data_IF_714927706226
#
_entry.id   IF_714927706226
#
_cell.length_a   1.000
_cell.length_b   1.000
_cell.length_c   1.000
_cell.angle_alpha   90.00
_cell.angle_beta   90.00
_cell.angle_gamma   90.00
#
_symmetry.space_group_name_H-M   'P 1'
#
loop_
_entity.id
_entity.type
_entity.pdbx_description
1 polymer ?
#
# COMPACT_ATOMS: atom_id res chain seq x y z
N UNK A 1 -4.51 12.91 15.28
CA UNK A 1 -4.67 11.92 15.73
C UNK A 1 -3.31 10.84 15.33
N UNK A 2 -2.93 10.30 16.36
CA UNK A 2 -1.58 9.29 16.17
C UNK A 2 -2.34 8.16 15.43
N UNK A 3 -1.65 7.67 14.65
CA UNK A 3 -2.49 6.40 13.29
C UNK A 3 -1.20 5.77 13.01
N UNK A 4 -1.09 4.75 12.87
CA UNK A 4 -0.28 3.87 12.63
C UNK A 4 -0.67 2.82 11.13
N UNK A 5 -0.19 1.81 10.18
CA UNK A 5 -0.37 1.39 9.30
C UNK A 5 -0.47 -0.05 9.93
N UNK A 6 -1.57 -0.66 9.94
CA UNK A 6 -1.62 -2.17 9.94
C UNK A 6 -0.90 -2.73 9.44
N UNK A 7 -0.01 -4.18 9.73
CA UNK A 7 0.17 -5.58 8.65
C UNK A 7 -0.41 -5.07 7.41
N UNK A 8 0.04 -5.59 6.66
CA UNK A 8 -0.47 -6.15 5.16
C UNK A 8 -1.14 -7.12 5.45
N UNK A 9 -2.75 -7.43 4.68
CA UNK A 9 -3.42 -8.82 4.69
C UNK A 9 -2.50 -9.58 3.81
N UNK A 10 -2.44 -10.88 4.36
CA UNK A 10 -2.02 -11.74 3.64
C UNK A 10 -3.73 -12.93 2.76
N UNK A 11 -3.07 -13.00 1.32
CA UNK A 11 -3.77 -13.94 0.40
C UNK A 11 -3.46 -15.23 0.69
N UNK A 12 -4.82 -16.15 0.46
CA UNK A 12 -4.74 -17.93 0.74
C UNK A 12 -4.80 -18.00 -0.89
N UNK A 13 -3.83 -19.25 -0.84
CA UNK A 13 -3.73 -20.20 -2.26
C UNK A 13 -5.51 -20.59 -2.15
N UNK A 14 -5.57 -20.81 -3.62
CA UNK A 14 -6.67 -21.73 -3.97
C UNK A 14 -6.65 -21.75 -5.65
N UNK A 15 -7.47 -23.53 -5.48
CA UNK A 15 -7.45 -24.00 -6.71
C UNK A 15 -8.10 -23.74 -8.16
N UNK A 16 -8.66 -22.36 -8.22
CA UNK A 16 -9.58 -22.39 -8.81
C UNK A 16 -9.73 -20.59 -9.21
N UNK A 17 -9.70 -20.13 -10.39
CA UNK A 17 -9.80 -18.73 -10.12
C UNK A 17 -11.46 -17.90 -10.20
N UNK A 18 -12.31 -18.89 -9.84
CA UNK A 18 -13.86 -18.30 -9.71
C UNK A 18 -14.01 -17.59 -8.83
N UNK A 19 -14.40 -16.54 -9.11
CA UNK A 19 -15.42 -15.30 -8.49
C UNK A 19 -16.54 -15.74 -8.19
N UNK A 20 -17.05 -15.76 -7.27
CA UNK A 20 -18.50 -16.12 -6.60
C UNK A 20 -19.24 -14.58 -6.75
N UNK A 21 -20.57 -14.58 -6.78
CA UNK A 21 -21.41 -13.36 -7.08
C UNK A 21 -21.29 -12.51 -5.53
N UNK A 22 -20.38 -11.72 -5.73
CA UNK A 22 -19.93 -10.42 -4.96
C UNK A 22 -18.90 -10.16 -4.81
N UNK A 23 -17.99 -11.11 -5.42
CA UNK A 23 -16.75 -10.99 -5.81
C UNK A 23 -16.07 -10.04 -6.35
N UNK A 24 -14.98 -9.42 -6.18
CA UNK A 24 -14.43 -8.30 -7.10
C UNK A 24 -12.61 -9.38 -7.51
N UNK A 25 -12.36 -9.32 -8.67
CA UNK A 25 -11.04 -9.80 -8.79
C UNK A 25 -10.25 -8.69 -9.29
N UNK A 26 -8.72 -9.02 -8.89
CA UNK A 26 -7.68 -8.06 -9.33
C UNK A 26 -6.74 -8.53 -9.76
N UNK A 27 -6.22 -8.06 -10.50
CA UNK A 27 -4.92 -8.64 -11.26
C UNK A 27 -3.58 -8.85 -9.89
N UNK A 28 -2.99 -10.23 -9.75
CA UNK A 28 -1.98 -10.52 -9.06
C UNK A 28 -0.76 -9.98 -10.10
N UNK A 29 -0.17 -8.30 -9.73
CA UNK A 29 0.75 -8.21 -9.80
C UNK A 29 2.60 -8.72 -9.26
N UNK A 30 3.66 -8.81 -10.40
CA UNK A 30 4.58 -9.26 -9.17
C UNK A 30 5.79 -8.03 -9.05
N UNK A 31 6.00 -7.63 -7.70
CA UNK A 31 6.46 -6.94 -7.24
C UNK A 31 6.77 -6.90 -5.88
N UNK A 32 7.04 -5.48 -5.28
CA UNK A 32 7.13 -5.62 -4.13
C UNK A 32 5.70 -4.83 -3.45
N UNK A 33 5.42 -5.38 -2.09
CA UNK A 33 3.90 -5.54 -1.55
C UNK A 33 4.83 -4.06 -0.49
N UNK A 34 4.01 -3.02 -0.82
CA UNK A 34 4.45 -1.65 -0.10
C UNK A 34 3.14 -1.03 0.23
N UNK A 35 3.10 -0.72 1.80
CA UNK A 35 1.56 0.34 1.82
C UNK A 35 3.02 1.97 2.52
N UNK A 36 1.64 3.06 1.87
CA UNK A 36 1.77 4.59 1.81
C UNK A 36 1.09 4.89 2.66
N UNK A 37 1.87 5.98 3.62
CA UNK A 37 1.29 6.79 4.12
C UNK A 37 1.16 8.35 3.99
N UNK A 38 0.55 8.73 4.26
CA UNK A 38 -0.03 10.34 3.82
C UNK A 38 -0.17 10.92 5.12
N UNK A 39 0.69 11.43 6.14
CA UNK A 39 0.18 12.18 7.17
C UNK A 39 -0.11 13.70 7.14
N UNK A 40 -1.29 13.89 8.03
CA UNK A 40 -1.35 15.10 8.37
C UNK A 40 -0.14 16.42 8.28
N UNK A 41 0.70 16.00 8.91
CA UNK A 41 2.14 16.59 9.22
C UNK A 41 2.90 16.65 7.74
N UNK A 42 2.43 16.33 6.74
CA UNK A 42 3.03 16.35 5.25
C UNK A 42 4.58 15.06 5.62
N UNK A 43 4.57 14.16 6.46
CA UNK A 43 5.37 13.07 6.51
C UNK A 43 4.57 11.82 5.55
N UNK A 44 5.56 11.82 4.37
CA UNK A 44 5.58 10.14 3.59
C UNK A 44 5.99 9.11 4.66
N UNK A 45 5.12 8.11 4.22
CA UNK A 45 6.23 7.03 4.71
C UNK A 45 5.60 5.75 3.83
N UNK A 46 6.98 5.44 2.98
CA UNK A 46 6.41 3.76 1.87
C UNK A 46 7.10 2.82 2.95
N UNK A 47 6.57 1.97 2.69
CA UNK A 47 7.41 1.00 3.98
C UNK A 47 6.95 -0.24 2.86
N UNK A 48 7.88 -1.38 3.48
CA UNK A 48 8.30 -2.50 2.53
C UNK A 48 6.85 -3.85 3.75
N UNK A 49 6.20 -4.80 2.95
CA UNK A 49 5.70 -6.04 3.87
C UNK A 49 6.72 -6.18 5.39
N UNK A 50 7.67 -6.31 5.31
CA UNK A 50 8.52 -6.55 6.59
C UNK A 50 8.70 -5.13 7.40
N UNK A 51 7.82 -4.03 7.16
CA UNK A 51 8.09 -2.80 7.58
C UNK A 51 9.82 -1.71 7.41
N UNK A 52 10.32 -2.30 6.70
CA UNK A 52 11.42 -1.51 6.18
C UNK A 52 11.17 -0.05 5.43
N UNK A 53 11.43 1.43 5.74
CA UNK A 53 10.78 2.12 5.18
C UNK A 53 12.43 1.89 3.83
N UNK A 54 10.85 2.09 2.81
CA UNK A 54 11.77 2.80 1.69
C UNK A 54 11.61 3.62 0.92
N UNK A 55 10.93 4.82 1.92
CA UNK A 55 11.06 5.76 1.10
C UNK A 55 11.98 7.18 0.06
N UNK A 56 13.47 6.39 0.84
CA UNK A 56 14.32 7.49 0.28
C UNK A 56 14.70 6.42 -0.95
N UNK A 57 14.39 5.65 -1.16
CA UNK A 57 14.44 4.36 -2.24
C UNK A 57 13.21 4.83 -3.72
N UNK A 58 12.49 5.24 -3.14
CA UNK A 58 11.46 5.64 -4.05
C UNK A 58 10.85 7.51 -3.82
N UNK A 59 11.91 8.42 -4.37
CA UNK A 59 11.68 9.73 -4.21
C UNK A 59 10.15 9.85 -5.03
N UNK A 60 10.09 9.53 -6.34
CA UNK A 60 8.79 9.80 -7.08
C UNK A 60 7.42 9.42 -6.34
N UNK A 61 7.57 8.43 -5.73
CA UNK A 61 6.40 7.93 -5.18
C UNK A 61 6.19 9.01 -4.13
N UNK A 62 7.17 8.75 -3.29
CA UNK A 62 6.52 10.37 -1.85
C UNK A 62 6.72 11.63 -2.49
N UNK A 63 6.60 12.08 -3.82
CA UNK A 63 6.44 13.44 -4.14
C UNK A 63 4.97 13.06 -4.55
N UNK A 64 4.25 12.33 -5.71
CA UNK A 64 3.34 11.89 -6.01
C UNK A 64 2.36 11.81 -4.62
N UNK A 65 2.57 11.15 -3.94
CA UNK A 65 1.92 11.09 -2.49
C UNK A 65 1.58 12.20 -1.95
N UNK A 66 2.66 13.33 -2.02
CA UNK A 66 2.59 15.11 -1.66
C UNK A 66 1.90 15.12 -2.23
N UNK A 67 1.68 15.20 -3.59
CA UNK A 67 0.45 15.96 -4.79
C UNK A 67 -0.45 15.57 -4.91
N UNK A 68 -0.88 14.21 -4.37
CA UNK A 68 -2.15 13.84 -4.89
C UNK A 68 -2.95 13.10 -4.09
N UNK A 69 -2.77 12.92 -2.93
CA UNK A 69 -3.35 12.37 -1.96
C UNK A 69 -3.42 13.09 -0.90
N UNK A 70 -4.64 13.11 -0.22
CA UNK A 70 -5.56 13.62 1.05
C UNK A 70 -4.37 13.60 2.53
N UNK A 71 -4.71 14.47 3.12
CA UNK A 71 -3.41 14.07 4.32
C UNK A 71 -4.61 13.39 4.95
N UNK A 72 -3.75 11.83 5.65
CA UNK A 72 -4.19 10.94 6.67
C UNK A 72 -4.61 9.92 6.04
N UNK A 73 -4.27 9.94 4.74
CA UNK A 73 -4.28 8.53 3.95
C UNK A 73 -3.78 7.38 3.58
N UNK A 74 -3.62 6.12 3.87
CA UNK A 74 -3.28 4.78 3.81
C UNK A 74 -3.50 4.22 2.61
N UNK A 75 -2.44 3.82 1.92
CA UNK A 75 -2.60 3.11 1.29
C UNK A 75 -1.91 1.22 0.50
N UNK A 76 -2.66 0.15 0.43
CA UNK A 76 -1.98 -0.73 0.32
C UNK A 76 -1.72 -1.12 -1.04
N UNK A 77 -1.07 -1.74 -0.86
CA UNK A 77 -0.81 -2.09 -3.08
C UNK A 77 0.54 -2.96 -3.48
N UNK A 78 0.77 -2.32 -4.38
CA UNK A 78 2.23 -2.97 -5.25
C UNK A 78 3.12 -1.93 -5.91
N UNK A 79 4.37 -1.88 -5.96
CA UNK A 79 5.57 -1.13 -7.05
C UNK A 79 5.26 -1.72 -8.33
#
# INVERSE_FOLDING_TARGET
MTWSLPEPMLTVAVDSPALPAGWAGEAKWDGYRAQLAMHASGRVLLRSRHGTDMTASFPEIRAAALTQLPADTGLDGVM
#
